data_IF_003656412362
#
_entry.id   IF_003656412362
#
_cell.length_a   1.000
_cell.length_b   1.000
_cell.length_c   1.000
_cell.angle_alpha   90.00
_cell.angle_beta   90.00
_cell.angle_gamma   90.00
#
_symmetry.space_group_name_H-M   'P 1'
#
loop_
_entity.id
_entity.type
_entity.pdbx_description
1 polymer ?
#
# COMPACT_ATOMS: atom_id res chain seq x y z
N UNK A 1 -9.91 -1.27 28.46
CA UNK A 1 -10.75 -1.25 27.16
C UNK A 1 -9.40 -1.20 26.45
N UNK A 2 -10.00 -2.21 25.26
CA UNK A 2 -9.69 -3.13 24.79
C UNK A 2 -9.65 -2.28 23.09
N UNK A 3 -9.16 -2.13 22.22
CA UNK A 3 -9.97 -1.41 20.73
C UNK A 3 -9.13 -2.26 19.49
N UNK A 4 -10.01 -3.45 18.84
CA UNK A 4 -9.64 -4.32 18.15
C UNK A 4 -9.63 -3.36 16.68
N UNK A 5 -8.57 -4.26 15.75
CA UNK A 5 -8.20 -3.40 14.24
C UNK A 5 -9.79 -3.99 13.17
N UNK A 6 -9.02 -3.30 12.17
CA UNK A 6 -9.79 -3.72 10.89
C UNK A 6 -10.34 -4.75 10.61
N UNK A 7 -11.57 -4.99 10.24
CA UNK A 7 -12.27 -6.33 10.37
C UNK A 7 -12.36 -7.41 11.84
N UNK A 8 -12.25 -6.75 12.89
CA UNK A 8 -12.07 -7.60 13.98
C UNK A 8 -13.40 -7.34 14.85
N UNK A 9 -14.14 -6.27 14.37
CA UNK A 9 -15.32 -6.23 15.53
C UNK A 9 -16.37 -5.50 14.32
N UNK A 10 -17.42 -4.99 14.92
CA UNK A 10 -18.54 -4.39 13.95
C UNK A 10 -19.21 -3.31 14.99
N UNK A 11 -19.71 -2.53 14.84
CA UNK A 11 -20.42 -1.24 15.58
C UNK A 11 -21.68 -1.73 16.26
N UNK A 12 -22.26 -3.37 15.81
CA UNK A 12 -23.28 -4.08 16.37
C UNK A 12 -22.95 -5.09 17.79
N UNK A 13 -21.56 -5.17 17.48
CA UNK A 13 -20.86 -6.14 18.25
C UNK A 13 -20.78 -5.94 19.96
N UNK A 14 -21.17 -7.18 20.48
CA UNK A 14 -21.20 -6.90 22.15
C UNK A 14 -19.85 -6.82 22.97
N UNK A 15 -19.46 -5.26 23.38
CA UNK A 15 -18.74 -5.02 23.96
C UNK A 15 -17.84 -5.74 24.99
N UNK A 16 -18.72 -6.92 26.31
CA UNK A 16 -17.94 -7.76 26.75
C UNK A 16 -17.86 -9.04 26.23
N UNK A 17 -17.90 -9.23 24.64
CA UNK A 17 -17.19 -10.92 24.38
C UNK A 17 -16.07 -10.25 23.54
N UNK A 18 -14.92 -11.48 23.62
CA UNK A 18 -13.28 -11.15 23.09
C UNK A 18 -13.68 -10.91 21.58
N UNK A 19 -12.93 -9.82 21.41
CA UNK A 19 -12.78 -9.39 19.63
C UNK A 19 -11.13 -9.89 19.24
N UNK A 20 -11.23 -10.15 18.05
CA UNK A 20 -9.49 -10.11 17.53
C UNK A 20 -8.41 -9.89 17.97
N UNK A 21 -7.36 -9.41 17.72
CA UNK A 21 -5.78 -9.87 18.43
C UNK A 21 -5.78 -9.58 19.90
N UNK A 22 -6.69 -8.78 20.70
CA UNK A 22 -6.29 -8.51 21.91
C UNK A 22 -7.28 -9.16 22.74
N UNK A 23 -7.98 -10.47 22.17
CA UNK A 23 -8.56 -11.18 22.74
C UNK A 23 -7.93 -11.81 24.38
N UNK A 24 -6.44 -11.99 23.56
CA UNK A 24 -5.71 -13.09 24.22
C UNK A 24 -5.17 -12.35 25.73
N UNK A 25 -4.64 -10.59 25.12
CA UNK A 25 -4.76 -9.50 26.57
C UNK A 25 -5.78 -9.28 27.50
N UNK A 26 -7.57 -9.29 27.25
CA UNK A 26 -8.31 -9.08 27.56
C UNK A 26 -8.59 -10.67 28.92
N UNK A 27 -8.67 -11.72 27.98
CA UNK A 27 -8.26 -12.98 28.42
C UNK A 27 -7.94 -13.31 30.09
N UNK A 28 -6.12 -12.86 29.52
CA UNK A 28 -5.04 -12.79 30.31
C UNK A 28 -5.37 -11.88 31.75
N UNK A 29 -6.15 -10.50 31.42
CA UNK A 29 -6.25 -9.61 32.26
C UNK A 29 -7.32 -10.38 33.46
N UNK A 30 -8.70 -10.95 32.64
CA UNK A 30 -9.44 -11.24 33.14
C UNK A 30 -9.47 -12.60 34.64
N UNK A 31 -8.09 -13.33 33.77
CA UNK A 31 -7.78 -14.72 34.46
C UNK A 31 -7.10 -14.19 35.57
N UNK A 32 -5.89 -12.79 35.48
CA UNK A 32 -5.41 -12.58 36.84
C UNK A 32 -5.85 -11.76 37.79
N UNK A 33 -7.01 -11.00 37.60
CA UNK A 33 -7.89 -9.82 38.56
C UNK A 33 -9.32 -10.30 39.11
N UNK A 34 -9.71 -11.21 37.54
CA UNK A 34 -11.32 -11.37 38.45
C UNK A 34 -12.22 -10.53 38.19
N UNK A 35 -12.90 -10.28 39.64
CA UNK A 35 -14.30 -9.32 39.35
C UNK A 35 -14.01 -7.88 39.71
N UNK A 36 -12.30 -7.83 39.93
CA UNK A 36 -11.54 -6.37 40.29
C UNK A 36 -11.28 -5.83 38.93
N UNK A 37 -11.55 -6.01 37.45
CA UNK A 37 -11.65 -5.66 36.60
C UNK A 37 -12.50 -5.90 35.43
N UNK A 38 -13.40 -4.75 34.68
CA UNK A 38 -13.92 -5.29 33.51
C UNK A 38 -13.61 -5.00 32.42
N UNK A 39 -13.14 -6.15 31.66
CA UNK A 39 -13.08 -6.38 30.20
C UNK A 39 -13.70 -5.54 29.36
N UNK A 40 -13.37 -4.37 28.49
CA UNK A 40 -14.62 -4.62 27.06
C UNK A 40 -13.75 -4.26 26.28
N UNK A 41 -14.44 -4.49 25.02
CA UNK A 41 -14.13 -4.34 23.41
C UNK A 41 -14.78 -2.99 23.05
N UNK A 42 -14.66 -2.31 22.33
CA UNK A 42 -14.89 -1.41 21.67
C UNK A 42 -15.85 -1.64 20.51
N UNK A 43 -16.93 -1.54 20.54
CA UNK A 43 -17.78 -1.82 19.02
C UNK A 43 -17.69 -0.73 18.50
N UNK A 44 -17.42 -1.14 16.91
CA UNK A 44 -16.84 0.29 15.77
C UNK A 44 -17.29 -0.54 14.73
N UNK A 45 -17.11 0.10 13.32
CA UNK A 45 -17.37 -0.29 12.19
C UNK A 45 -16.14 -0.89 11.92
N UNK A 46 -14.94 -0.75 11.82
CA UNK A 46 -13.68 -1.07 11.97
C UNK A 46 -13.93 -1.33 10.50
N UNK A 47 -14.18 -0.70 9.41
CA UNK A 47 -14.23 -1.53 7.78
C UNK A 47 -12.79 -0.48 7.75
N UNK A 48 -12.77 -1.10 6.62
CA UNK A 48 -10.83 -0.33 6.09
C UNK A 48 -11.58 0.70 5.23
N UNK A 49 -12.47 1.30 4.37
CA UNK A 49 -12.90 1.72 3.79
C UNK A 49 -14.85 2.44 4.34
N UNK A 50 -14.33 3.79 4.32
CA UNK A 50 -13.74 4.68 3.88
C UNK A 50 -12.80 4.59 5.48
N UNK A 51 -11.51 4.46 5.25
CA UNK A 51 -10.95 4.45 6.43
C UNK A 51 -10.84 5.31 7.77
N UNK A 52 -11.05 7.16 7.23
CA UNK A 52 -11.39 7.92 8.09
C UNK A 52 -12.66 8.43 8.90
N UNK A 53 -13.54 7.81 8.41
CA UNK A 53 -15.16 7.58 9.00
C UNK A 53 -15.11 6.35 9.95
N UNK A 54 -14.81 5.21 9.84
CA UNK A 54 -14.61 4.56 10.67
C UNK A 54 -13.88 4.74 11.36
N UNK A 55 -12.62 5.41 11.84
CA UNK A 55 -11.94 6.01 12.63
C UNK A 55 -12.64 7.00 13.40
N UNK A 56 -12.59 7.54 12.97
CA UNK A 56 -13.50 9.02 13.99
C UNK A 56 -14.88 8.64 14.69
N UNK A 57 -15.31 7.73 13.82
CA UNK A 57 -16.51 6.78 15.04
C UNK A 57 -16.08 5.79 15.67
N UNK A 58 -15.17 5.53 15.91
CA UNK A 58 -14.22 5.00 16.71
C UNK A 58 -14.00 5.92 17.46
N UNK A 59 -13.38 6.80 17.75
CA UNK A 59 -13.01 7.76 18.63
C UNK A 59 -14.11 8.49 19.56
N UNK A 60 -15.13 8.58 18.67
CA UNK A 60 -16.26 8.78 19.25
C UNK A 60 -16.83 8.17 20.04
N UNK A 61 -16.80 7.32 19.60
CA UNK A 61 -17.87 5.63 20.58
C UNK A 61 -16.41 5.73 21.82
N UNK A 62 -15.17 5.65 21.78
CA UNK A 62 -14.13 5.15 22.64
C UNK A 62 -14.62 6.34 23.68
N UNK A 63 -14.58 7.80 23.48
CA UNK A 63 -14.85 9.13 23.88
C UNK A 63 -16.08 9.06 24.65
N UNK A 64 -17.13 8.26 24.44
CA UNK A 64 -17.95 7.85 25.25
C UNK A 64 -18.50 7.26 25.72
N UNK A 65 -17.65 5.82 25.53
CA UNK A 65 -17.57 4.76 26.56
C UNK A 65 -17.14 5.41 28.08
N UNK A 66 -15.76 6.34 27.98
CA UNK A 66 -14.48 6.05 28.88
C UNK A 66 -15.40 7.84 29.81
N UNK A 67 -16.20 8.64 29.15
CA UNK A 67 -17.12 9.84 29.74
C UNK A 67 -18.16 8.92 30.93
N UNK A 68 -19.10 8.17 30.49
CA UNK A 68 -19.75 7.07 31.05
C UNK A 68 -19.16 6.42 32.12
N UNK A 69 -17.80 6.27 32.45
CA UNK A 69 -17.12 5.59 33.55
C UNK A 69 -17.45 6.38 34.86
N UNK A 70 -17.46 5.73 35.78
CA UNK A 70 -17.71 6.49 37.62
C UNK A 70 -16.20 6.95 37.58
N UNK A 71 -16.57 7.94 38.13
CA UNK A 71 -15.45 9.03 38.53
C UNK A 71 -13.54 8.23 39.43
N UNK A 72 -14.23 7.50 40.48
CA UNK A 72 -13.43 6.17 40.51
C UNK A 72 -12.65 5.67 39.96
N UNK A 73 -13.06 5.39 38.89
CA UNK A 73 -12.52 4.21 37.61
C UNK A 73 -11.38 4.84 37.05
N UNK A 74 -10.33 3.53 37.75
CA UNK A 74 -8.84 3.59 36.50
C UNK A 74 -8.90 2.78 35.57
N UNK A 75 -8.59 3.29 34.39
CA UNK A 75 -8.53 2.41 32.92
C UNK A 75 -6.87 2.57 32.48
N UNK A 76 -6.64 0.98 31.79
CA UNK A 76 -5.91 0.60 30.83
C UNK A 76 -5.86 0.77 29.50
N UNK A 77 -6.15 1.25 28.92
CA UNK A 77 -6.48 1.36 27.15
C UNK A 77 -5.11 0.19 26.16
N UNK A 78 -5.96 -0.04 25.03
CA UNK A 78 -5.47 -0.93 24.15
C UNK A 78 -5.54 -0.77 23.04
N UNK A 79 -4.78 -0.92 21.78
CA UNK A 79 -5.16 -0.59 20.85
C UNK A 79 -4.40 -1.27 20.08
N UNK A 80 -5.01 -2.16 18.53
CA UNK A 80 -4.55 -2.80 17.61
C UNK A 80 -4.89 -1.87 15.90
N UNK A 81 -3.71 -1.87 15.14
CA UNK A 81 -3.65 -1.13 13.96
C UNK A 81 -4.91 -0.42 14.06
N UNK A 82 -6.24 -0.05 13.31
CA UNK A 82 -7.26 1.14 13.17
C UNK A 82 -7.53 1.31 15.07
N UNK A 83 -7.33 0.28 15.52
CA UNK A 83 -7.87 0.00 17.22
C UNK A 83 -6.36 1.26 17.81
N UNK A 84 -5.54 1.19 17.37
CA UNK A 84 -4.39 1.61 18.00
C UNK A 84 -4.56 3.29 17.82
N UNK A 85 -4.91 3.64 16.21
CA UNK A 85 -4.99 5.29 15.98
C UNK A 85 -6.32 5.50 16.71
N UNK A 86 -7.06 4.83 17.32
CA UNK A 86 -8.24 5.29 17.69
C UNK A 86 -7.86 6.03 19.04
N UNK A 87 -7.25 4.32 19.72
CA UNK A 87 -6.83 4.79 21.33
C UNK A 87 -5.50 5.87 21.18
N UNK A 88 -4.81 5.84 20.29
CA UNK A 88 -3.88 7.24 19.99
C UNK A 88 -4.61 8.46 20.44
N UNK A 89 -5.60 8.65 19.19
CA UNK A 89 -5.83 10.25 19.31
C UNK A 89 -7.13 10.70 20.60
N UNK A 90 -7.26 9.46 21.08
CA UNK A 90 -8.03 9.88 22.49
C UNK A 90 -6.93 9.62 23.72
N UNK A 91 -6.09 9.10 23.48
CA UNK A 91 -5.04 9.16 24.38
C UNK A 91 -4.48 10.35 24.47
N UNK A 92 -3.86 11.03 23.20
CA UNK A 92 -3.37 12.40 23.43
C UNK A 92 -4.39 13.32 23.49
N UNK A 93 -5.89 13.40 22.98
CA UNK A 93 -6.89 14.34 24.32
C UNK A 93 -6.95 14.46 25.15
N UNK A 94 -6.72 13.46 26.32
CA UNK A 94 -6.79 12.95 27.36
C UNK A 94 -5.56 13.97 27.77
N UNK A 95 -4.36 13.40 27.69
CA UNK A 95 -3.02 13.85 27.86
C UNK A 95 -2.75 15.30 27.69
N UNK A 96 -3.34 15.93 26.85
CA UNK A 96 -3.35 17.58 26.68
C UNK A 96 -5.01 18.09 27.30
N UNK A 97 -5.70 17.29 28.10
CA UNK A 97 -6.42 18.05 29.24
C UNK A 97 -8.18 18.10 28.09
N UNK A 98 -8.31 18.02 27.00
CA UNK A 98 -9.34 17.72 26.18
C UNK A 98 -10.09 16.04 26.22
N UNK A 99 -9.56 15.33 26.92
CA UNK A 99 -10.31 13.68 26.98
C UNK A 99 -11.66 13.94 27.42
N UNK A 100 -12.09 12.69 27.42
CA UNK A 100 -13.39 12.58 28.44
C UNK A 100 -13.25 12.13 29.98
N UNK A 101 -11.80 11.47 30.00
CA UNK A 101 -11.49 11.86 31.51
C UNK A 101 -10.11 12.28 32.12
N UNK A 102 -9.60 12.36 33.25
CA UNK A 102 -8.78 12.98 33.64
C UNK A 102 -7.53 11.97 33.41
N UNK A 103 -6.45 12.47 32.60
CA UNK A 103 -5.16 11.40 32.69
C UNK A 103 -4.39 11.00 33.83
N UNK A 104 -5.42 11.22 35.37
CA UNK A 104 -4.80 10.86 36.25
C UNK A 104 -5.45 9.27 36.12
N UNK A 105 -6.50 9.41 35.91
CA UNK A 105 -7.39 7.79 35.85
C UNK A 105 -6.62 7.01 34.94
N UNK A 106 -5.77 7.18 33.58
CA UNK A 106 -5.14 6.47 32.75
C UNK A 106 -3.91 6.06 33.55
N UNK A 107 -3.98 4.41 33.25
CA UNK A 107 -2.67 3.74 34.55
C UNK A 107 -1.36 3.07 33.17
N UNK A 108 -2.32 3.06 31.58
CA UNK A 108 -1.26 2.53 30.98
C UNK A 108 -2.01 2.90 29.54
N UNK A 109 -1.16 2.75 28.50
CA UNK A 109 -1.58 2.39 27.65
C UNK A 109 -0.63 2.00 26.24
N UNK A 110 -1.42 0.89 25.34
CA UNK A 110 -0.38 -0.16 24.54
C UNK A 110 -0.77 0.08 23.12
N UNK A 111 0.07 0.70 22.22
CA UNK A 111 -0.64 0.82 20.78
C UNK A 111 0.24 -0.15 20.03
N UNK A 112 -0.49 -1.31 19.28
CA UNK A 112 0.30 -2.30 18.32
C UNK A 112 -0.18 -1.90 17.02
N UNK A 113 0.84 -1.97 16.43
CA UNK A 113 1.02 -1.57 15.04
C UNK A 113 0.10 -0.25 14.33
N UNK A 114 0.56 0.66 15.18
CA UNK A 114 -0.13 1.99 15.23
C UNK A 114 0.46 2.55 13.77
N UNK A 115 -0.71 3.25 12.67
CA UNK A 115 -0.41 3.58 11.88
C UNK A 115 0.24 5.07 11.70
N UNK A 116 -0.19 5.75 12.99
CA UNK A 116 0.34 7.03 13.52
C UNK A 116 1.54 7.18 14.61
N UNK A 117 2.42 6.12 14.62
CA UNK A 117 3.30 5.91 15.41
C UNK A 117 4.09 6.62 15.46
N UNK A 118 4.69 7.56 16.16
CA UNK A 118 5.81 8.94 16.62
C UNK A 118 7.32 7.50 16.94
N UNK A 119 8.36 8.19 16.10
CA UNK A 119 9.53 6.86 16.36
C UNK A 119 10.06 7.41 17.52
N UNK A 120 9.41 8.39 18.34
CA UNK A 120 10.12 8.96 19.59
C UNK A 120 9.09 7.99 21.17
N UNK A 121 8.13 7.68 20.61
CA UNK A 121 7.30 7.11 21.27
C UNK A 121 7.74 5.64 22.00
N UNK A 122 8.12 5.49 23.27
CA UNK A 122 8.80 4.39 23.64
C UNK A 122 8.11 2.86 23.17
N UNK A 123 9.03 1.98 23.14
CA UNK A 123 8.76 0.47 22.55
C UNK A 123 8.64 -0.62 23.35
N UNK A 124 7.47 -1.47 23.04
CA UNK A 124 7.62 -2.82 24.01
C UNK A 124 8.48 -3.94 22.68
N UNK A 125 9.43 -4.74 23.35
CA UNK A 125 9.79 -5.10 22.51
C UNK A 125 11.42 -4.50 22.16
N UNK A 126 11.33 -5.35 20.71
CA UNK A 126 12.77 -4.69 20.10
C UNK A 126 12.62 -3.36 19.33
N UNK A 127 13.09 -2.32 18.93
CA UNK A 127 12.72 -0.98 18.14
C UNK A 127 12.48 -1.16 17.14
N UNK A 128 11.33 -0.74 16.41
CA UNK A 128 11.52 -0.97 15.10
C UNK A 128 11.63 0.18 14.37
N UNK A 129 11.95 -0.03 13.27
CA UNK A 129 12.54 2.11 13.18
C UNK A 129 11.87 2.62 11.83
N UNK A 130 11.84 3.82 11.51
CA UNK A 130 10.74 4.52 10.50
C UNK A 130 9.74 5.00 11.90
N UNK A 131 8.47 5.51 11.16
CA UNK A 131 7.34 5.86 12.07
C UNK A 131 6.06 5.19 11.27
N UNK A 132 4.88 5.58 11.44
CA UNK A 132 3.84 5.15 11.05
C UNK A 132 3.07 5.64 9.86
N UNK A 133 2.76 5.18 8.99
CA UNK A 133 2.28 4.90 7.64
C UNK A 133 1.74 6.32 7.26
N UNK A 134 0.91 6.60 8.19
CA UNK A 134 -0.12 7.68 8.31
C UNK A 134 0.97 9.06 8.87
N UNK A 135 1.95 9.03 9.24
CA UNK A 135 2.54 9.98 9.68
C UNK A 135 2.34 10.41 11.49
N UNK A 136 3.67 10.49 12.35
CA UNK A 136 2.80 11.00 13.62
C UNK A 136 1.90 11.54 13.94
N UNK A 137 1.11 11.77 14.71
CA UNK A 137 0.50 12.83 15.79
C UNK A 137 0.85 14.12 15.68
N UNK A 138 -0.50 15.24 15.08
CA UNK A 138 0.19 16.67 15.23
C UNK A 138 0.53 16.91 17.16
N UNK A 139 0.31 16.08 18.06
CA UNK A 139 0.69 16.31 19.01
C UNK A 139 0.84 14.98 20.05
N UNK A 140 1.71 15.01 20.94
CA UNK A 140 2.37 13.99 21.57
C UNK A 140 0.68 13.40 22.17
N UNK A 141 1.48 12.81 23.36
CA UNK A 141 0.51 12.55 24.42
C UNK A 141 0.58 12.93 25.72
N UNK A 142 1.05 14.26 25.97
CA UNK A 142 1.25 15.07 27.18
C UNK A 142 1.47 14.58 28.10
N UNK A 143 0.72 15.03 29.42
CA UNK A 143 0.93 14.43 30.67
C UNK A 143 0.89 12.22 30.70
N UNK A 144 0.26 11.66 29.67
CA UNK A 144 0.56 10.56 29.09
C UNK A 144 1.70 9.59 28.61
N UNK A 145 2.46 10.68 28.03
CA UNK A 145 3.82 10.54 27.46
C UNK A 145 4.40 9.22 28.00
N UNK A 146 4.45 9.33 29.45
CA UNK A 146 5.66 8.24 30.37
C UNK A 146 4.81 6.81 30.41
N UNK A 147 3.58 7.28 30.27
CA UNK A 147 2.08 5.55 30.40
C UNK A 147 1.86 5.41 28.66
N UNK A 148 2.50 5.89 27.97
CA UNK A 148 2.27 5.18 26.91
C UNK A 148 3.62 4.39 26.20
N UNK A 149 2.88 3.13 25.52
CA UNK A 149 4.30 2.11 24.55
C UNK A 149 3.47 1.38 23.59
N UNK A 150 4.56 1.64 22.39
CA UNK A 150 4.38 0.79 21.25
C UNK A 150 4.51 -0.52 21.01
N UNK A 151 4.11 -0.96 20.07
CA UNK A 151 4.56 -2.09 19.53
C UNK A 151 4.69 -2.29 17.68
N UNK A 152 5.78 -2.16 17.29
CA UNK A 152 5.61 -2.92 15.63
C UNK A 152 6.53 -3.88 15.41
N UNK A 153 5.36 -5.08 14.84
CA UNK A 153 6.19 -6.53 14.31
C UNK A 153 7.41 -5.92 13.42
N UNK A 154 8.35 -6.35 13.11
CA UNK A 154 9.54 -6.63 12.65
C UNK A 154 8.92 -6.51 11.00
N UNK A 155 9.16 -5.73 10.07
CA UNK A 155 8.23 -5.76 8.54
C UNK A 155 7.16 -4.96 8.33
N UNK A 156 6.25 -4.85 9.36
CA UNK A 156 5.08 -4.23 9.43
C UNK A 156 5.10 -2.76 9.15
N UNK A 157 4.74 -2.44 7.99
CA UNK A 157 4.32 -1.36 6.72
C UNK A 157 4.00 -0.61 8.00
N UNK A 158 2.61 -0.99 8.11
CA UNK A 158 1.40 0.17 8.93
C UNK A 158 2.55 1.08 10.15
N UNK A 159 3.35 0.24 10.53
CA UNK A 159 4.00 1.07 11.89
C UNK A 159 5.31 1.01 11.78
N UNK A 160 5.93 0.69 10.66
CA UNK A 160 7.50 0.78 10.11
C UNK A 160 7.68 1.43 8.74
N UNK A 161 7.42 2.90 8.55
CA UNK A 161 7.51 3.34 7.16
C UNK A 161 8.57 4.58 7.55
N UNK A 162 9.79 4.45 6.37
CA UNK A 162 10.31 5.74 6.48
C UNK A 162 9.98 6.83 5.64
N UNK A 163 9.72 8.19 5.81
CA UNK A 163 9.42 9.07 4.26
C UNK A 163 10.49 9.18 3.87
N UNK A 164 12.03 8.86 3.88
CA UNK A 164 12.50 9.51 3.57
C UNK A 164 13.31 7.89 2.64
N UNK A 165 13.12 7.16 3.11
CA UNK A 165 13.13 5.66 2.14
C UNK A 165 12.13 4.68 1.42
N UNK A 166 10.96 5.95 1.97
CA UNK A 166 9.48 5.34 0.83
C UNK A 166 8.53 6.26 1.07
N UNK A 167 8.79 6.93 0.46
CA UNK A 167 8.13 8.89 0.34
C UNK A 167 6.86 7.86 -0.53
N UNK A 168 6.85 7.43 -1.70
CA UNK A 168 5.59 6.46 -2.32
C UNK A 168 4.20 6.24 -1.31
N UNK A 169 4.91 4.95 -0.22
CA UNK A 169 4.12 4.44 0.51
C UNK A 169 3.57 5.51 1.51
N UNK A 170 4.53 6.11 1.88
CA UNK A 170 4.26 6.80 2.78
C UNK A 170 3.13 8.24 2.45
N UNK A 171 2.91 9.20 1.41
CA UNK A 171 2.56 9.39 0.89
C UNK A 171 0.90 9.06 0.72
N UNK A 172 0.90 8.01 0.13
CA UNK A 172 -0.35 6.80 -0.17
C UNK A 172 -0.98 6.71 1.23
N UNK A 173 0.06 6.00 2.52
CA UNK A 173 -0.49 6.10 3.82
C UNK A 173 -1.07 7.40 4.17
N UNK A 174 -1.06 8.19 4.66
CA UNK A 174 -1.30 9.97 4.87
C UNK A 174 -2.62 10.35 3.87
N UNK A 175 -2.48 9.84 2.55
CA UNK A 175 -3.73 10.02 1.64
C UNK A 175 -4.96 8.95 2.21
N UNK A 176 -4.53 7.69 2.07
CA UNK A 176 -5.23 6.86 2.67
C UNK A 176 -6.38 6.99 3.58
N UNK A 177 -5.29 7.39 5.04
CA UNK A 177 -5.85 7.78 6.36
C UNK A 177 -6.51 9.19 6.63
N UNK A 178 -6.61 9.90 5.49
CA UNK A 178 -7.08 11.38 5.66
C UNK A 178 -6.46 12.35 6.80
N UNK A 179 -4.75 11.92 6.73
CA UNK A 179 -4.13 13.01 7.51
C UNK A 179 -2.98 13.54 6.88
N UNK A 180 -3.73 14.18 5.50
CA UNK A 180 -2.75 14.68 4.67
C UNK A 180 -3.70 16.13 5.12
N UNK A 181 -3.31 17.27 5.20
CA UNK A 181 -3.65 18.48 5.45
C UNK A 181 -4.07 19.05 3.72
N UNK A 182 -5.51 18.66 3.36
CA UNK A 182 -5.69 19.21 2.42
C UNK A 182 -5.85 20.75 2.65
N UNK A 183 -4.93 21.15 1.58
CA UNK A 183 -5.14 22.90 1.83
C UNK A 183 -6.25 23.53 2.34
N UNK A 184 -5.90 24.63 2.52
CA UNK A 184 -7.06 25.67 3.09
C UNK A 184 -7.81 25.86 2.41
N UNK A 185 -7.53 25.88 1.10
CA UNK A 185 -8.51 26.52 -0.03
C UNK A 185 -9.25 25.32 -0.86
N UNK A 186 -10.69 25.11 -0.77
CA UNK A 186 -11.46 24.28 -1.28
C UNK A 186 -13.05 24.86 -0.56
N UNK A 187 -13.70 26.03 -0.91
CA UNK A 187 -14.80 26.40 -0.70
C UNK A 187 -15.62 25.65 -2.36
N UNK A 188 -15.48 24.12 -2.11
CA UNK A 188 -16.10 23.55 -3.28
C UNK A 188 -16.02 22.33 -3.01
N UNK A 189 -18.02 21.83 -2.66
CA UNK A 189 -17.99 20.14 -2.67
C UNK A 189 -18.06 19.16 -1.81
N UNK A 190 -18.66 18.97 -0.48
CA UNK A 190 -18.50 17.83 0.12
C UNK A 190 -18.84 16.40 -0.28
N UNK A 191 -20.04 16.80 -1.50
CA UNK A 191 -20.56 15.52 -2.30
C UNK A 191 -19.89 14.58 -3.09
N UNK A 192 -19.10 15.31 -3.88
CA UNK A 192 -18.37 14.07 -4.79
C UNK A 192 -16.81 13.50 -4.06
N UNK A 193 -16.10 14.24 -3.16
CA UNK A 193 -15.14 13.51 -2.13
C UNK A 193 -15.96 12.27 -1.48
N UNK A 194 -16.66 12.29 -1.13
CA UNK A 194 -17.37 11.12 0.00
C UNK A 194 -18.21 10.21 -0.79
N UNK A 195 -18.16 10.45 -1.75
CA UNK A 195 -19.29 9.01 -2.96
C UNK A 195 -17.90 8.16 -3.43
N UNK A 196 -16.68 9.05 -3.98
CA UNK A 196 -15.73 8.42 -4.18
C UNK A 196 -14.45 7.45 -3.35
N UNK A 197 -14.73 7.78 -1.53
CA UNK A 197 -14.02 7.79 -0.51
C UNK A 197 -14.42 6.04 0.11
N UNK A 198 -15.74 6.10 -0.30
CA UNK A 198 -16.68 4.85 0.21
C UNK A 198 -16.26 3.47 -0.41
N UNK A 199 -15.93 3.03 -1.67
CA UNK A 199 -15.67 1.83 -2.41
C UNK A 199 -14.32 1.49 -2.61
N UNK A 200 -13.74 2.68 -2.07
CA UNK A 200 -12.15 2.62 -2.74
C UNK A 200 -10.83 2.09 -1.77
N UNK A 201 -11.16 2.46 -0.55
CA UNK A 201 -9.68 2.17 0.66
C UNK A 201 -8.77 1.05 0.28
N UNK A 202 -9.99 -0.56 0.84
CA UNK A 202 -8.92 -1.50 0.63
C UNK A 202 -8.93 -2.42 -0.54
N UNK A 203 -9.68 -2.41 -1.24
CA UNK A 203 -9.03 -2.57 -3.37
C UNK A 203 -8.22 -1.75 -3.98
N UNK A 204 -8.29 -0.38 -3.24
CA UNK A 204 -7.27 0.67 -3.69
C UNK A 204 -5.87 0.28 -3.65
N UNK A 205 -5.57 0.50 -2.21
CA UNK A 205 -4.56 -0.19 -1.44
C UNK A 205 -3.95 -1.22 -2.17
N UNK A 206 -4.76 -2.33 -2.24
CA UNK A 206 -4.65 -3.24 -2.71
C UNK A 206 -3.83 -3.41 -4.30
N UNK A 207 -4.81 -2.93 -4.70
CA UNK A 207 -4.71 -2.66 -6.51
C UNK A 207 -2.98 -1.18 -6.33
N UNK A 208 -2.80 -0.82 -5.66
CA UNK A 208 -1.44 0.46 -5.72
C UNK A 208 -0.17 -0.72 -5.36
N UNK A 209 -0.51 -1.72 -4.37
CA UNK A 209 0.50 -2.67 -4.32
C UNK A 209 0.82 -3.66 -5.15
N UNK A 210 -0.59 -4.16 -5.84
CA UNK A 210 -0.18 -4.67 -7.13
C UNK A 210 0.67 -4.11 -8.06
N UNK A 211 0.25 -3.31 -8.37
CA UNK A 211 0.65 -2.11 -9.39
C UNK A 211 2.06 -1.50 -8.94
N UNK A 212 2.68 -1.53 -7.97
CA UNK A 212 3.87 -1.14 -7.61
C UNK A 212 4.40 -2.61 -7.47
N UNK A 213 4.35 -3.21 -7.09
CA UNK A 213 4.55 -4.60 -7.30
C UNK A 213 5.01 -5.29 -9.14
N UNK A 214 4.31 -5.05 -9.81
CA UNK A 214 4.51 -5.21 -11.21
C UNK A 214 5.58 -4.32 -11.79
N UNK A 215 5.55 -2.64 -11.53
CA UNK A 215 6.35 -1.80 -11.66
C UNK A 215 7.56 -2.33 -11.50
N UNK A 216 7.70 -2.72 -10.25
CA UNK A 216 9.05 -3.04 -9.43
C UNK A 216 9.62 -4.52 -10.71
N UNK A 217 8.68 -5.64 -11.13
CA UNK A 217 9.27 -6.56 -11.60
C UNK A 217 9.44 -6.25 -12.86
N UNK A 218 9.06 -5.11 -13.87
CA UNK A 218 9.62 -4.98 -14.94
C UNK A 218 10.79 -4.01 -14.53
N UNK A 219 10.70 -3.24 -13.67
CA UNK A 219 12.08 -2.67 -13.67
C UNK A 219 13.24 -3.34 -13.62
N UNK A 220 13.18 -4.27 -12.80
CA UNK A 220 14.27 -5.55 -12.32
C UNK A 220 14.97 -6.27 -13.88
N UNK A 221 13.47 -5.63 -14.39
CA UNK A 221 14.29 -6.94 -15.92
C UNK A 221 14.54 -6.09 -16.97
N UNK A 222 14.55 -4.43 -16.87
CA UNK A 222 15.12 -3.51 -18.05
C UNK A 222 16.23 -3.46 -18.29
N UNK A 223 17.27 -3.98 -17.34
CA UNK A 223 18.45 -4.25 -18.03
C UNK A 223 18.83 -5.27 -19.10
N UNK A 224 17.90 -6.74 -18.95
CA UNK A 224 17.49 -7.86 -19.69
C UNK A 224 17.23 -7.50 -20.89
N UNK A 225 16.08 -6.23 -21.03
CA UNK A 225 15.05 -6.71 -22.02
C UNK A 225 15.78 -5.56 -23.24
N UNK A 226 16.57 -4.48 -22.69
CA UNK A 226 17.42 -3.93 -23.20
C UNK A 226 18.66 -4.55 -24.36
N UNK A 227 19.38 -5.47 -23.61
CA UNK A 227 20.18 -6.73 -24.19
C UNK A 227 19.98 -7.44 -24.96
N UNK A 228 18.57 -7.96 -24.63
CA UNK A 228 18.02 -9.11 -25.66
C UNK A 228 17.81 -8.00 -26.85
N UNK A 229 16.83 -6.98 -26.66
CA UNK A 229 16.14 -6.18 -27.85
C UNK A 229 17.51 -5.57 -28.80
N UNK A 230 19.15 -5.47 -27.98
CA UNK A 230 20.41 -5.32 -28.58
C UNK A 230 20.49 -6.51 -29.82
N UNK A 231 20.57 -7.74 -28.90
CA UNK A 231 20.71 -9.21 -29.79
C UNK A 231 19.93 -9.45 -30.51
N UNK A 232 18.87 -9.24 -30.78
CA UNK A 232 17.44 -9.87 -31.66
C UNK A 232 18.08 -9.65 -32.88
N UNK A 233 18.03 -8.54 -33.90
CA UNK A 233 19.17 -7.90 -35.36
C UNK A 233 19.84 -9.10 -35.75
N UNK A 234 21.09 -8.81 -34.38
CA UNK A 234 21.82 -9.84 -34.27
C UNK A 234 22.14 -10.93 -34.89
N UNK A 235 21.13 -11.51 -34.53
CA UNK A 235 20.90 -13.03 -34.53
C UNK A 235 20.09 -14.13 -35.46
N UNK A 236 18.94 -12.42 -36.13
CA UNK A 236 18.16 -12.61 -37.05
C UNK A 236 19.66 -12.58 -38.30
N UNK A 237 20.01 -11.75 -38.43
CA UNK A 237 20.93 -11.09 -39.48
C UNK A 237 22.09 -12.40 -39.46
N UNK A 238 22.43 -13.04 -38.67
CA UNK A 238 23.79 -14.20 -38.58
C UNK A 238 22.67 -15.51 -38.96
N UNK A 239 21.78 -15.71 -38.93
CA UNK A 239 20.65 -16.83 -39.60
C UNK A 239 20.31 -17.89 -38.69
N UNK A 240 20.52 -17.44 -37.02
CA UNK A 240 20.18 -17.84 -35.70
C UNK A 240 18.69 -17.77 -35.87
N UNK A 241 17.92 -18.54 -36.62
CA UNK A 241 16.41 -18.33 -36.12
C UNK A 241 16.13 -19.30 -34.95
N UNK A 242 16.61 -19.86 -34.11
CA UNK A 242 16.12 -20.77 -33.21
C UNK A 242 16.49 -19.69 -31.96
N UNK A 243 17.72 -19.23 -32.16
CA UNK A 243 18.59 -18.29 -30.95
C UNK A 243 17.23 -17.21 -30.77
N UNK A 244 16.99 -16.24 -32.25
CA UNK A 244 16.24 -15.11 -32.14
C UNK A 244 14.69 -15.70 -31.62
N UNK A 245 14.24 -16.66 -31.94
CA UNK A 245 13.10 -17.22 -31.56
C UNK A 245 12.87 -17.22 -29.97
N UNK A 246 14.31 -17.83 -29.30
CA UNK A 246 14.24 -18.05 -27.79
C UNK A 246 14.35 -16.29 -27.13
N UNK A 247 15.16 -15.95 -27.61
CA UNK A 247 15.35 -14.48 -26.98
C UNK A 247 13.77 -13.90 -26.95
N UNK A 248 12.99 -13.75 -28.26
CA UNK A 248 11.77 -13.38 -28.49
C UNK A 248 10.88 -13.78 -26.99
N UNK A 249 10.81 -14.92 -26.83
CA UNK A 249 10.58 -15.90 -25.91
C UNK A 249 10.50 -15.19 -24.32
N UNK A 250 12.08 -14.76 -24.20
CA UNK A 250 12.69 -14.49 -23.00
C UNK A 250 12.03 -13.17 -22.84
N UNK A 251 12.00 -12.34 -23.72
CA UNK A 251 11.42 -10.80 -23.89
C UNK A 251 9.83 -10.87 -23.43
N UNK A 252 9.02 -11.92 -23.73
CA UNK A 252 8.03 -12.10 -23.85
C UNK A 252 7.68 -12.07 -21.81
N UNK A 253 8.69 -12.88 -21.42
CA UNK A 253 8.42 -13.35 -20.20
C UNK A 253 9.22 -12.43 -19.15
N UNK A 254 9.93 -11.65 -19.71
CA UNK A 254 10.66 -10.04 -18.93
C UNK A 254 8.97 -9.29 -19.04
N UNK A 255 8.36 -9.14 -19.74
CA UNK A 255 6.72 -8.24 -19.96
C UNK A 255 5.68 -9.08 -19.27
N UNK A 256 6.20 -10.17 -18.58
CA UNK A 256 4.74 -10.52 -17.93
C UNK A 256 4.21 -10.12 -16.65
N UNK A 257 5.29 -9.47 -15.91
CA UNK A 257 5.28 -8.60 -14.96
C UNK A 257 3.98 -7.18 -15.29
N UNK A 258 3.72 -6.95 -16.04
CA UNK A 258 3.01 -5.98 -16.28
C UNK A 258 2.04 -6.22 -16.84
N UNK A 259 1.96 -7.39 -18.14
CA UNK A 259 0.51 -7.57 -18.56
C UNK A 259 -0.10 -8.39 -16.84
N UNK A 260 0.53 -9.11 -16.19
CA UNK A 260 0.11 -9.50 -14.86
C UNK A 260 -0.48 -8.56 -14.37
N UNK A 261 0.09 -7.72 -13.84
CA UNK A 261 -0.29 -6.21 -13.49
C UNK A 261 -2.03 -5.83 -13.89
N UNK A 262 -1.62 -5.54 -15.16
CA UNK A 262 -3.08 -4.71 -15.94
C UNK A 262 -3.83 -5.91 -15.86
N UNK A 263 -4.08 -6.91 -16.02
CA UNK A 263 -5.08 -7.65 -16.07
C UNK A 263 -5.68 -8.00 -14.21
N UNK A 264 -4.67 -8.07 -13.27
CA UNK A 264 -5.89 -7.91 -11.98
C UNK A 264 -6.41 -6.10 -11.40
N UNK A 265 -5.98 -5.65 -11.75
CA UNK A 265 -6.40 -3.73 -11.36
C UNK A 265 -7.25 -2.97 -12.20
N UNK A 266 -7.32 -2.03 -11.92
CA UNK A 266 -8.57 -0.86 -12.55
C UNK A 266 -7.12 0.23 -12.43
N UNK A 267 -6.11 0.11 -13.43
CA UNK A 267 -5.36 1.02 -13.96
C UNK A 267 -5.45 2.55 -13.33
N UNK A 268 -6.83 3.32 -14.19
CA UNK A 268 -7.39 4.63 -13.77
C UNK A 268 -7.47 5.02 -12.13
N UNK A 269 -8.10 4.50 -11.97
CA UNK A 269 -8.50 3.88 -10.38
C UNK A 269 -7.32 4.48 -9.75
N UNK A 270 -5.93 3.31 -9.47
CA UNK A 270 -5.03 3.08 -9.76
C UNK A 270 -3.97 4.90 -9.69
N UNK A 271 -3.65 5.35 -11.31
CA UNK A 271 -3.43 6.37 -11.49
C UNK A 271 -4.36 8.06 -10.84
N UNK A 272 -5.38 7.58 -10.66
CA UNK A 272 -6.05 8.41 -9.56
C UNK A 272 -5.95 9.03 -8.24
N UNK A 273 -5.67 7.78 -7.32
CA UNK A 273 -5.34 7.68 -6.00
C UNK A 273 -3.72 8.46 -5.77
N UNK A 274 -2.84 7.92 -6.91
CA UNK A 274 -1.60 7.92 -6.93
C UNK A 274 -1.41 9.85 -7.10
N UNK A 275 -2.04 10.34 -8.21
CA UNK A 275 -2.51 11.58 -8.61
C UNK A 275 -2.64 12.16 -7.29
N UNK A 276 -3.80 11.98 -6.44
CA UNK A 276 -4.24 12.55 -5.01
C UNK A 276 -3.12 12.19 -3.59
N UNK A 277 -2.04 11.30 -3.91
CA UNK A 277 -1.08 11.64 -3.24
C UNK A 277 0.28 12.15 -3.68
N UNK A 278 -0.08 12.37 -4.68
CA UNK A 278 1.15 13.09 -5.30
C UNK A 278 1.65 14.11 -4.42
N UNK A 279 1.17 15.26 -4.49
CA UNK A 279 1.46 16.74 -3.39
C UNK A 279 1.72 16.60 -2.31
N UNK A 280 2.19 15.15 -1.85
CA UNK A 280 2.05 14.67 -0.27
C UNK A 280 3.76 14.17 0.17
N UNK A 281 4.20 14.11 -1.33
CA UNK A 281 5.30 13.19 -1.44
C UNK A 281 6.78 14.48 -2.27
N UNK A 282 7.52 14.93 -1.60
CA UNK A 282 8.39 16.21 -1.84
C UNK A 282 9.40 15.66 -2.57
N UNK A 283 9.47 14.35 -3.03
CA UNK A 283 10.33 13.11 -3.62
C UNK A 283 10.21 13.54 -4.79
N UNK A 284 8.96 13.74 -5.17
CA UNK A 284 8.13 13.28 -6.78
C UNK A 284 8.00 12.08 -7.10
N UNK A 285 8.22 10.64 -6.44
CA UNK A 285 7.98 9.85 -7.15
C UNK A 285 6.60 9.05 -7.15
N UNK A 286 6.26 9.31 -6.54
CA UNK A 286 4.49 9.43 -6.59
C UNK A 286 3.39 9.76 -7.80
N UNK A 287 4.34 11.15 -7.82
CA UNK A 287 3.97 12.19 -9.09
C UNK A 287 4.54 11.12 -10.47
N UNK A 288 5.71 10.53 -10.50
CA UNK A 288 6.06 10.11 -11.39
C UNK A 288 5.48 8.44 -11.57
N UNK A 289 5.20 8.21 -10.85
CA UNK A 289 4.49 6.94 -10.49
C UNK A 289 2.56 6.51 -11.13
N UNK A 290 2.46 7.83 -10.75
CA UNK A 290 0.87 8.55 -11.53
C UNK A 290 1.01 8.48 -12.59
N UNK A 291 1.71 9.57 -13.26
CA UNK A 291 1.88 9.55 -14.69
C UNK A 291 2.21 8.15 -15.37
N UNK A 292 2.72 7.24 -14.92
CA UNK A 292 3.57 6.03 -15.86
C UNK A 292 2.15 5.11 -15.81
N UNK A 293 1.08 5.38 -14.62
CA UNK A 293 0.20 4.52 -14.35
C UNK A 293 -0.82 5.26 -15.19
N UNK A 294 -0.65 5.96 -15.39
CA UNK A 294 -1.92 6.48 -16.00
C UNK A 294 -1.82 6.41 -17.71
N UNK A 295 -0.60 6.27 -17.95
CA UNK A 295 -0.04 6.40 -19.38
C UNK A 295 -0.40 4.63 -19.82
N UNK A 296 0.09 4.00 -18.68
CA UNK A 296 -0.12 2.24 -18.79
C UNK A 296 -1.96 2.07 -18.86
N UNK A 297 -2.48 3.34 -18.31
CA UNK A 297 -4.46 2.62 -17.88
C UNK A 297 -4.83 3.13 -19.27
N UNK A 298 -4.77 3.73 -20.65
CA UNK A 298 -4.66 4.09 -21.65
C UNK A 298 -4.66 3.16 -22.54
N UNK A 299 -3.52 2.59 -22.56
CA UNK A 299 -3.02 1.47 -23.23
C UNK A 299 -3.54 0.00 -22.67
N UNK A 300 -4.16 -1.00 -23.77
CA UNK A 300 -4.58 -2.26 -23.41
C UNK A 300 -3.42 -3.22 -23.45
N UNK A 301 -2.99 -3.19 -22.15
CA UNK A 301 -1.85 -3.98 -22.33
C UNK A 301 -2.09 -5.16 -22.94
N UNK A 302 -2.78 -5.69 -22.34
CA UNK A 302 -2.82 -7.52 -22.38
C UNK A 302 -3.03 -7.60 -24.01
N UNK A 303 -3.96 -6.93 -24.62
CA UNK A 303 -4.17 -6.84 -25.63
C UNK A 303 -2.76 -6.90 -27.25
N UNK A 304 -2.13 -5.75 -26.68
CA UNK A 304 -0.91 -5.31 -27.23
C UNK A 304 -0.01 -7.22 -26.45
N UNK A 305 -0.15 -7.06 -25.74
CA UNK A 305 1.15 -8.47 -25.28
C UNK A 305 0.08 -9.86 -26.29
N UNK A 306 -0.92 -9.62 -26.27
CA UNK A 306 -1.78 -10.78 -27.38
C UNK A 306 -0.88 -10.50 -29.00
N UNK A 307 -1.35 -9.72 -29.10
CA UNK A 307 -1.45 -9.44 -30.25
C UNK A 307 0.04 -9.18 -31.27
N UNK A 308 1.34 -8.92 -30.01
CA UNK A 308 2.76 -9.60 -30.21
C UNK A 308 2.84 -10.62 -30.02
N UNK A 309 2.59 -11.44 -29.44
CA UNK A 309 2.52 -13.44 -29.45
C UNK A 309 2.19 -13.71 -30.73
N UNK A 310 1.03 -13.29 -31.32
CA UNK A 310 0.49 -13.54 -32.19
C UNK A 310 1.57 -13.67 -33.45
N UNK A 311 1.77 -12.01 -33.40
CA UNK A 311 2.35 -11.85 -34.36
C UNK A 311 4.11 -12.63 -34.43
N UNK A 312 4.30 -12.79 -33.42
CA UNK A 312 5.81 -13.51 -33.25
C UNK A 312 5.93 -14.98 -33.73
N UNK A 313 4.32 -15.63 -33.45
CA UNK A 313 4.07 -16.88 -33.71
C UNK A 313 4.06 -17.17 -35.23
N UNK A 314 3.30 -16.45 -35.89
CA UNK A 314 2.93 -16.13 -37.65
C UNK A 314 4.31 -15.92 -38.50
N UNK A 315 4.84 -15.03 -37.56
CA UNK A 315 6.69 -14.39 -38.13
C UNK A 315 7.78 -15.96 -37.94
N UNK A 316 7.49 -16.11 -37.10
CA UNK A 316 8.23 -17.67 -36.91
C UNK A 316 7.99 -18.80 -37.72
N UNK A 317 6.83 -18.91 -37.94
CA UNK A 317 5.83 -20.19 -38.72
C UNK A 317 6.50 -19.73 -40.01
N UNK A 318 6.49 -18.45 -40.79
CA UNK A 318 6.87 -17.94 -42.15
C UNK A 318 8.40 -18.48 -42.06
N UNK A 319 8.71 -17.53 -41.30
CA UNK A 319 10.71 -17.66 -41.26
C UNK A 319 10.69 -19.34 -41.45
N UNK A 320 9.80 -20.91 -40.64
CA UNK A 320 10.30 -22.00 -40.52
C UNK A 320 9.85 -22.39 -42.19
N UNK A 321 8.82 -21.94 -42.76
CA UNK A 321 8.74 -22.52 -44.17
C UNK A 321 9.43 -21.74 -45.12
N UNK A 322 10.19 -20.71 -44.77
CA UNK A 322 10.92 -20.39 -45.83
C UNK A 322 11.94 -20.69 -46.09
N UNK A 323 12.52 -21.26 -44.57
CA UNK A 323 14.05 -22.16 -44.28
C UNK A 323 13.45 -23.97 -44.67
N UNK A 324 12.26 -24.14 -45.16
CA UNK A 324 11.73 -25.86 -45.13
C UNK A 324 11.65 -25.82 -46.88
N UNK A 325 11.52 -24.64 -47.81
CA UNK A 325 11.48 -24.55 -49.28
C UNK A 325 10.24 -23.75 -49.26
N UNK A 326 9.20 -23.89 -48.55
CA UNK A 326 7.81 -23.31 -48.63
C UNK A 326 7.51 -22.04 -48.94
N UNK A 327 7.59 -21.28 -50.24
CA UNK A 327 7.52 -19.94 -49.55
C UNK A 327 6.41 -19.61 -49.78
N UNK A 328 5.34 -20.02 -50.98
CA UNK A 328 3.93 -19.72 -50.98
C UNK A 328 3.24 -19.90 -49.48
N UNK A 329 3.36 -21.25 -48.77
CA UNK A 329 3.15 -21.30 -47.11
C UNK A 329 3.71 -20.42 -45.75
N UNK A 330 4.81 -19.77 -46.53
CA UNK A 330 5.06 -18.49 -45.65
C UNK A 330 4.65 -17.29 -45.94
N UNK A 331 4.22 -17.45 -47.23
CA UNK A 331 3.27 -16.02 -47.58
C UNK A 331 1.93 -15.95 -47.11
N UNK A 332 1.38 -16.90 -46.94
CA UNK A 332 -0.12 -17.57 -46.25
C UNK A 332 0.13 -17.02 -44.75
N UNK A 333 1.16 -17.21 -44.04
CA UNK A 333 1.25 -17.16 -42.29
C UNK A 333 1.83 -15.39 -42.26
N UNK A 334 1.99 -14.79 -43.38
CA UNK A 334 2.47 -13.16 -43.20
C UNK A 334 0.94 -12.79 -43.51
N UNK A 335 0.49 -12.93 -44.19
CA UNK A 335 -1.20 -12.40 -44.92
C UNK A 335 -1.89 -12.60 -43.41
N UNK A 336 -1.58 -13.59 -42.35
CA UNK A 336 -2.24 -13.18 -41.00
C UNK A 336 -1.76 -12.39 -39.92
N UNK A 337 -0.66 -11.58 -40.44
CA UNK A 337 -0.10 -10.50 -39.75
C UNK A 337 -1.00 -9.54 -40.15
N UNK A 338 -1.75 -9.14 -40.84
CA UNK A 338 -2.46 -8.08 -41.44
C UNK A 338 -3.65 -7.59 -40.53
N UNK A 339 -4.79 -8.60 -39.91
CA UNK A 339 -5.18 -8.08 -38.71
C UNK A 339 -4.41 -7.89 -37.58
N UNK A 340 -3.67 -8.07 -37.10
CA UNK A 340 -2.92 -8.14 -36.05
C UNK A 340 -2.07 -7.07 -35.88
N UNK A 341 -1.57 -6.78 -36.81
CA UNK A 341 -0.91 -4.76 -37.46
C UNK A 341 -1.43 -3.87 -37.47
N UNK A 342 -3.43 -4.47 -37.35
CA UNK A 342 -4.10 -3.23 -37.76
C UNK A 342 -4.63 -3.08 -35.91
N UNK A 343 -4.64 -4.02 -35.68
CA UNK A 343 -5.22 -3.77 -34.06
C UNK A 343 -3.86 -3.16 -33.47
N UNK A 344 -2.57 -3.63 -33.71
CA UNK A 344 -1.51 -2.68 -32.73
C UNK A 344 -1.53 -1.56 -33.20
N UNK A 345 -1.81 -1.02 -34.61
CA UNK A 345 -1.70 0.39 -35.28
C UNK A 345 -3.10 1.38 -34.23
N UNK A 346 -4.05 0.60 -34.62
CA UNK A 346 -5.28 1.17 -33.58
C UNK A 346 -4.63 1.51 -32.34
N UNK A 347 -4.11 0.50 -31.23
CA UNK A 347 -3.52 0.67 -29.93
C UNK A 347 -2.93 2.21 -29.93
N UNK A 348 -1.45 2.19 -31.09
CA UNK A 348 -0.55 2.67 -31.00
C UNK A 348 -1.24 4.08 -31.51
N UNK A 349 -2.03 4.23 -32.39
CA UNK A 349 -3.10 5.48 -32.53
C UNK A 349 -3.50 6.07 -30.96
N UNK A 350 -4.29 5.26 -30.44
CA UNK A 350 -4.95 5.96 -29.10
C UNK A 350 -3.96 6.08 -28.27
N UNK A 351 -2.66 5.57 -28.18
CA UNK A 351 -1.74 5.87 -27.09
C UNK A 351 -0.73 7.27 -27.48
N UNK A 352 -0.64 7.30 -28.78
CA UNK A 352 0.22 8.65 -29.21
C UNK A 352 -0.49 9.57 -29.68
N UNK A 353 -1.66 9.59 -29.51
CA UNK A 353 -2.53 11.03 -29.70
C UNK A 353 -3.38 12.04 -28.74
N UNK A 354 -3.15 13.01 -28.83
CA UNK A 354 -3.45 13.64 -27.48
C UNK A 354 -1.82 14.06 -26.17
N UNK A 355 -2.55 14.63 -24.78
CA UNK A 355 -1.76 14.93 -24.40
C UNK A 355 -0.82 13.63 -23.94
N UNK A 356 -1.19 12.36 -23.77
CA UNK A 356 -0.46 10.88 -23.82
C UNK A 356 0.54 10.66 -24.52
N UNK A 357 0.53 11.16 -25.40
CA UNK A 357 1.65 11.06 -26.76
C UNK A 357 2.95 11.93 -26.08
N UNK A 358 2.45 13.49 -25.81
CA UNK A 358 3.47 14.47 -25.16
C UNK A 358 4.28 13.66 -24.25
N UNK A 359 3.20 12.78 -22.99
CA UNK A 359 4.21 12.30 -22.02
C UNK A 359 4.65 11.02 -22.31
N UNK A 360 4.45 10.46 -23.36
CA UNK A 360 5.25 9.22 -23.60
C UNK A 360 6.37 9.39 -24.40
N UNK A 361 6.16 10.27 -25.41
CA UNK A 361 7.40 10.78 -25.65
C UNK A 361 8.11 11.22 -25.02
N UNK A 362 8.03 12.17 -23.72
CA UNK A 362 8.58 12.84 -22.55
C UNK A 362 9.61 11.65 -21.44
N UNK A 363 8.85 10.75 -21.27
CA UNK A 363 9.10 9.23 -21.24
C UNK A 363 10.22 8.72 -21.48
N UNK A 364 9.50 8.47 -22.92
CA UNK A 364 11.15 7.89 -24.05
C UNK A 364 12.26 8.44 -23.93
N UNK A 365 12.02 10.14 -24.00
CA UNK A 365 13.40 10.74 -24.08
C UNK A 365 13.60 10.63 -22.80
N UNK A 366 13.27 10.90 -21.41
CA UNK A 366 14.30 10.11 -20.07
C UNK A 366 14.67 9.20 -20.63
N UNK A 367 14.39 8.04 -21.13
CA UNK A 367 15.48 6.90 -21.11
C UNK A 367 16.10 6.97 -21.68
N UNK A 368 15.89 7.07 -22.98
CA UNK A 368 16.37 7.38 -24.32
C UNK A 368 17.89 8.38 -24.58
N UNK A 369 18.07 9.40 -23.96
CA UNK A 369 18.95 10.22 -23.18
C UNK A 369 19.72 9.32 -22.27
N UNK A 370 21.20 8.87 -22.82
CA UNK A 370 22.03 8.68 -21.99
C UNK A 370 23.00 9.94 -22.11
N UNK A 371 22.51 10.93 -22.08
CA UNK A 371 23.19 12.28 -21.41
C UNK A 371 22.88 12.27 -20.03
N UNK A 372 24.02 12.22 -18.90
CA UNK A 372 24.05 12.59 -17.61
C UNK A 372 22.82 13.43 -16.68
N UNK A 373 22.04 14.13 -17.81
CA UNK A 373 21.16 15.06 -17.08
C UNK A 373 19.85 14.42 -16.84
N UNK A 374 18.92 13.16 -16.86
CA UNK A 374 18.29 12.85 -15.83
C UNK A 374 18.47 11.18 -14.89
N UNK A 375 19.20 11.45 -14.51
CA UNK A 375 19.49 10.34 -13.30
C UNK A 375 17.68 10.55 -12.35
N UNK A 376 17.13 11.23 -12.47
CA UNK A 376 15.94 11.09 -11.29
C UNK A 376 15.03 9.94 -12.37
N UNK A 377 14.53 9.97 -13.52
CA UNK A 377 13.33 9.33 -13.79
C UNK A 377 13.60 7.89 -13.49
N UNK A 378 15.13 7.57 -13.74
CA UNK A 378 15.93 5.95 -13.30
C UNK A 378 15.57 5.58 -12.00
N UNK A 379 16.39 6.96 -11.15
CA UNK A 379 16.14 6.89 -9.75
C UNK A 379 14.92 6.41 -9.08
N UNK A 380 13.48 7.46 -9.95
CA UNK A 380 12.76 7.19 -9.36
C UNK A 380 11.90 5.89 -9.63
N UNK A 381 12.42 5.27 -10.78
CA UNK A 381 11.99 3.61 -11.02
C UNK A 381 12.58 2.57 -10.24
N UNK A 382 13.72 3.17 -9.73
CA UNK A 382 14.50 2.05 -8.78
C UNK A 382 14.04 2.11 -7.54
N UNK A 383 13.26 3.63 -7.18
CA UNK A 383 12.63 3.83 -5.73
C UNK A 383 11.53 3.07 -5.94
N UNK A 384 10.60 3.59 -6.75
CA UNK A 384 9.43 2.45 -6.84
C UNK A 384 9.27 1.22 -6.59
N UNK A 385 10.66 0.52 -7.74
CA UNK A 385 10.83 -0.95 -7.41
C UNK A 385 11.16 -1.38 -6.09
N UNK A 386 12.03 -0.52 -5.35
CA UNK A 386 12.36 -1.03 -3.79
C UNK A 386 10.78 -1.13 -3.14
N UNK A 387 9.76 0.21 -3.31
CA UNK A 387 8.82 0.31 -2.51
C UNK A 387 7.98 -0.45 -3.00
N UNK A 388 8.21 -0.80 -4.01
CA UNK A 388 6.78 -1.86 -4.59
C UNK A 388 7.31 -3.63 -4.03
N UNK A 389 8.30 -3.59 -4.06
CA UNK A 389 8.98 -5.24 -3.50
C UNK A 389 8.46 -4.99 -2.09
N UNK A 390 9.07 -4.07 -1.40
CA UNK A 390 8.74 -3.98 0.16
C UNK A 390 7.01 -4.20 0.26
N UNK A 391 6.23 -3.49 -0.15
CA UNK A 391 4.93 -3.80 -0.31
C UNK A 391 4.61 -5.18 -0.56
N UNK A 392 5.05 -5.58 -1.64
CA UNK A 392 4.56 -6.99 -2.06
C UNK A 392 4.83 -8.19 -0.99
N UNK A 393 6.61 -7.96 -0.36
CA UNK A 393 7.03 -8.52 0.76
C UNK A 393 5.89 -9.03 2.03
N UNK A 394 5.59 -7.37 2.73
CA UNK A 394 4.42 -7.17 3.75
C UNK A 394 3.13 -7.99 3.24
N UNK A 395 2.48 -7.10 2.37
CA UNK A 395 1.33 -8.32 2.12
C UNK A 395 1.01 -9.48 1.80
N UNK A 396 1.81 -9.90 0.92
CA UNK A 396 2.49 -11.43 0.48
C UNK A 396 2.79 -12.31 2.27
N UNK A 397 3.34 -11.85 3.00
CA UNK A 397 4.04 -12.64 4.38
C UNK A 397 3.11 -12.25 5.28
N UNK A 398 2.08 -11.60 5.20
CA UNK A 398 0.79 -11.53 6.60
C UNK A 398 1.40 -11.45 8.08
N UNK A 399 2.56 -10.29 7.85
CA UNK A 399 3.34 -10.05 9.12
C UNK A 399 2.10 -9.48 9.96
N UNK A 400 1.05 -8.58 8.79
CA UNK A 400 0.28 -7.33 9.91
C UNK A 400 -0.69 -8.23 11.00
N UNK A 401 -1.32 -9.57 10.52
CA UNK A 401 -2.04 -10.28 10.74
C UNK A 401 -1.23 -11.44 11.88
N UNK A 402 0.04 -11.79 11.43
CA UNK A 402 1.03 -13.04 12.15
C UNK A 402 1.91 -12.82 12.79
N UNK A 403 2.73 -11.33 12.72
CA UNK A 403 3.68 -11.11 14.08
C UNK A 403 3.15 -10.63 15.07
N UNK A 404 2.27 -10.31 15.67
CA UNK A 404 1.44 -10.08 16.95
C UNK A 404 1.56 -10.88 18.08
N UNK A 405 1.72 -12.50 17.89
CA UNK A 405 1.32 -13.33 18.74
C UNK A 405 2.22 -13.22 20.21
N UNK A 406 3.52 -12.78 19.69
CA UNK A 406 4.44 -12.43 21.10
C UNK A 406 3.79 -11.34 21.54
N UNK A 407 3.96 -10.27 20.67
CA UNK A 407 3.13 -8.92 21.35
C UNK A 407 2.04 -8.83 22.29
N UNK A 408 1.10 -9.80 21.96
CA UNK A 408 0.34 -9.74 23.44
C UNK A 408 0.40 -10.16 24.34
N UNK A 409 1.47 -11.42 24.26
CA UNK A 409 1.63 -11.66 25.91
C UNK A 409 2.87 -10.47 26.30
N UNK A 410 4.17 -9.78 25.69
CA UNK A 410 4.93 -8.29 25.80
C UNK A 410 3.37 -7.33 26.37
N UNK A 411 2.45 -6.80 25.75
CA UNK A 411 1.89 -6.21 26.32
C UNK A 411 1.14 -6.50 27.42
N UNK A 412 0.47 -7.79 27.57
CA UNK A 412 -0.61 -8.42 28.63
C UNK A 412 0.71 -7.92 29.69
N UNK A 413 1.62 -8.51 29.68
CA UNK A 413 2.96 -8.46 30.98
C UNK A 413 2.73 -6.75 31.60
N UNK A 414 3.11 -6.01 30.65
CA UNK A 414 3.59 -4.58 30.88
C UNK A 414 2.30 -3.52 31.37
N UNK A 415 0.84 -4.33 30.90
CA UNK A 415 -0.13 -3.70 31.58
C UNK A 415 -0.31 -4.20 32.74
N UNK A 416 -0.28 -5.57 32.79
CA UNK A 416 -0.38 -6.51 34.80
C UNK A 416 0.52 -5.32 35.42
N UNK A 417 1.92 -5.07 34.72
CA UNK A 417 3.08 -4.23 36.04
C UNK A 417 2.08 -3.13 36.03
N UNK A 418 1.54 -2.26 35.17
CA UNK A 418 1.63 -1.18 35.51
C UNK A 418 -0.39 -1.07 36.42
N UNK A 419 -0.77 -1.89 36.37
CA UNK A 419 -2.05 -2.26 37.13
C UNK A 419 -1.61 -2.21 38.40
N UNK A 420 -0.62 -3.73 39.42
CA UNK A 420 -0.26 -3.96 39.92
C UNK A 420 0.54 -3.03 40.88
N UNK A 421 1.57 -1.59 39.95
CA UNK A 421 2.04 -0.87 41.15
C UNK A 421 1.19 0.71 41.14
N UNK A 422 -0.28 0.08 40.92
CA UNK A 422 -1.38 1.59 41.14
C UNK A 422 -2.40 0.85 42.38
N UNK A 423 -2.15 -0.23 42.44
CA UNK A 423 -2.97 -1.10 43.49
C UNK A 423 -1.76 -0.77 44.85
#
# INVERSE_FOLDING_TARGET
MLVPGTSETSATANSAQPAGLLAGVGAGLAARYGDDIAVRYLPYAAAPAPYRASQSGGVAGLTSLLGGLCDSTQVVLAGYSQGADIVGDVTSAIGHGRGPISAARVLAVGLLSDPRRDPDTPQLGAPAPGQGIAGPRAEDFGELAGRVRTHCAPGDLYCSTSPETSPALSAIGRAFTGTAALGTDSTSSDSAATTASGLIASSVTRQVVIVLGGLAGFAANLPTIVDDLAQLPNRVLAGDIAGAHQLAGDLNTQFEPLVTMAGKVDLHLVAQALSMAAPLDSSGTTATAAQIVDILARVDIARVARDAGIAQELTWRAVSKVSSGDPLGAGLEMIGLIPVAADLAGVAAVALTGEGGAQLAGLAQSFTTTTPSSPEAGAALAELAREGGDAARFYGGGVHQTGYHDAVTILLNWLTSQIDTAR
#
